data_IF_475203502492
#
_entry.id   IF_475203502492
#
_cell.length_a   1.000
_cell.length_b   1.000
_cell.length_c   1.000
_cell.angle_alpha   90.00
_cell.angle_beta   90.00
_cell.angle_gamma   90.00
#
_symmetry.space_group_name_H-M   'P 1'
#
loop_
_entity.id
_entity.type
_entity.pdbx_description
1 polymer ?
#
# COMPACT_ATOMS: atom_id res chain seq x y z
N UNK A 1 78.14 27.20 0.39
CA UNK A 1 77.09 26.27 0.42
C UNK A 1 75.52 26.75 0.89
N UNK A 2 75.26 26.16 -0.10
CA UNK A 2 73.56 26.75 -0.09
C UNK A 2 72.49 25.79 -0.03
N UNK A 3 71.77 24.98 0.38
CA UNK A 3 71.00 24.17 0.24
C UNK A 3 70.37 24.29 -0.58
N UNK A 4 69.54 23.62 -1.72
CA UNK A 4 68.21 23.82 -2.22
C UNK A 4 67.06 23.30 -1.77
N UNK A 5 66.34 23.87 -1.76
CA UNK A 5 64.86 24.05 -0.92
C UNK A 5 64.17 22.91 -1.67
N UNK A 6 63.57 21.77 -0.65
CA UNK A 6 62.94 20.80 -0.99
C UNK A 6 61.56 20.92 -1.35
N UNK A 7 61.47 21.37 -2.69
CA UNK A 7 59.75 21.31 -3.17
C UNK A 7 59.06 20.09 -2.85
N UNK A 8 59.52 18.83 -3.44
CA UNK A 8 58.71 17.92 -3.78
C UNK A 8 57.92 16.95 -2.53
N UNK A 9 58.82 17.80 -0.97
CA UNK A 9 58.28 17.65 0.07
C UNK A 9 56.56 18.24 0.39
N UNK A 10 56.58 19.23 -0.07
CA UNK A 10 55.79 20.24 0.11
C UNK A 10 54.29 19.85 -0.82
N UNK A 11 54.65 19.71 -1.99
CA UNK A 11 53.92 18.78 -3.12
C UNK A 11 52.70 17.71 -2.38
N UNK A 12 53.90 16.95 -2.01
CA UNK A 12 52.96 15.34 -1.32
C UNK A 12 52.29 16.18 -0.09
N UNK A 13 52.46 16.72 0.88
CA UNK A 13 51.75 17.22 2.07
C UNK A 13 50.51 18.27 1.34
N UNK A 14 50.54 18.76 0.28
CA UNK A 14 49.42 19.34 -0.34
C UNK A 14 48.61 18.76 -1.11
N UNK A 15 49.54 17.30 -1.37
CA UNK A 15 48.34 16.34 -2.14
C UNK A 15 47.49 15.62 -1.21
N UNK A 16 48.18 15.11 0.20
CA UNK A 16 48.08 14.43 1.70
C UNK A 16 46.27 15.15 1.62
N UNK A 17 46.87 16.65 1.90
CA UNK A 17 45.72 17.43 2.29
C UNK A 17 44.30 17.52 1.37
N UNK A 18 44.83 17.81 0.18
CA UNK A 18 43.82 17.67 -0.63
C UNK A 18 43.01 16.39 -0.83
N UNK A 19 43.57 15.15 -1.12
CA UNK A 19 43.08 14.05 -0.66
C UNK A 19 42.02 14.00 0.52
N UNK A 20 42.37 14.30 1.72
CA UNK A 20 41.80 14.09 2.88
C UNK A 20 40.40 15.50 2.96
N UNK A 21 40.59 16.33 2.63
CA UNK A 21 39.38 17.31 2.04
C UNK A 21 38.31 16.82 1.46
N UNK A 22 39.25 15.83 0.11
CA UNK A 22 38.24 15.05 -1.03
C UNK A 22 37.22 13.84 0.30
N UNK A 23 37.63 13.54 0.74
CA UNK A 23 37.43 12.23 1.29
C UNK A 23 36.25 12.63 2.42
N UNK A 24 36.56 13.72 3.14
CA UNK A 24 35.60 14.36 4.12
C UNK A 24 34.19 14.48 3.28
N UNK A 25 34.57 15.79 2.11
CA UNK A 25 33.30 15.55 1.76
C UNK A 25 32.18 14.63 0.97
N UNK A 26 33.02 13.81 0.48
CA UNK A 26 32.49 12.47 0.01
C UNK A 26 31.66 12.05 1.01
N UNK A 27 32.21 11.43 2.55
CA UNK A 27 31.24 11.44 3.39
C UNK A 27 30.94 11.94 4.14
N UNK A 28 30.66 13.74 4.55
CA UNK A 28 29.22 14.61 4.44
C UNK A 28 28.25 14.29 3.35
N UNK A 29 28.65 14.30 2.18
CA UNK A 29 27.54 13.80 0.85
C UNK A 29 26.91 12.81 1.17
N UNK A 30 27.48 11.56 1.58
CA UNK A 30 26.69 10.80 1.73
C UNK A 30 26.07 10.49 2.76
N UNK A 31 26.43 10.97 3.80
CA UNK A 31 25.40 11.37 5.42
C UNK A 31 24.09 12.56 4.96
N UNK A 32 24.39 13.76 4.54
CA UNK A 32 23.31 14.44 3.99
C UNK A 32 22.44 13.55 3.04
N UNK A 33 22.55 13.24 1.98
CA UNK A 33 21.45 12.56 1.07
C UNK A 33 21.06 11.11 1.85
N UNK A 34 21.47 10.35 2.64
CA UNK A 34 20.71 9.64 3.43
C UNK A 34 20.12 9.67 4.36
N UNK A 35 20.81 11.09 5.43
CA UNK A 35 19.79 12.29 6.68
C UNK A 35 18.28 12.41 5.54
N UNK A 36 18.47 12.89 4.82
CA UNK A 36 17.48 13.53 3.92
C UNK A 36 15.80 11.90 3.55
N UNK A 37 16.83 11.15 3.00
CA UNK A 37 15.59 10.48 3.04
C UNK A 37 15.21 9.64 4.09
N UNK A 38 15.67 9.65 5.23
CA UNK A 38 15.41 8.83 6.71
C UNK A 38 14.57 10.20 7.25
N UNK A 39 14.87 11.34 7.02
CA UNK A 39 13.54 12.33 7.42
C UNK A 39 12.43 12.23 6.32
N UNK A 40 12.87 12.44 5.29
CA UNK A 40 11.56 12.41 4.69
C UNK A 40 10.29 10.92 4.90
N UNK A 41 10.76 9.73 4.63
CA UNK A 41 10.86 8.03 5.33
C UNK A 41 10.07 8.60 6.41
N UNK A 42 10.53 9.01 7.69
CA UNK A 42 10.09 9.44 8.93
C UNK A 42 8.66 9.88 9.07
N UNK A 43 8.63 11.36 7.76
CA UNK A 43 7.66 12.16 7.56
C UNK A 43 6.23 11.57 7.00
N UNK A 44 6.66 10.42 6.09
CA UNK A 44 5.91 9.67 5.52
C UNK A 44 5.28 8.91 6.71
N UNK A 45 5.87 8.21 7.42
CA UNK A 45 5.25 7.20 8.44
C UNK A 45 4.44 7.81 9.58
N UNK A 46 4.78 9.43 9.83
CA UNK A 46 3.98 10.31 10.77
C UNK A 46 2.78 10.70 9.87
N UNK A 47 2.63 10.87 8.66
CA UNK A 47 1.61 11.24 7.70
C UNK A 47 0.35 10.26 7.49
N UNK A 48 1.11 8.77 7.54
CA UNK A 48 0.21 7.37 7.38
C UNK A 48 -0.50 7.43 8.90
N UNK A 49 0.37 7.46 10.03
CA UNK A 49 -0.29 7.02 11.12
C UNK A 49 -1.47 7.89 11.50
N UNK A 50 -1.10 9.28 11.24
CA UNK A 50 -2.39 10.11 11.51
C UNK A 50 -3.99 9.83 10.47
N UNK A 51 -3.38 9.77 9.13
CA UNK A 51 -4.62 9.33 8.26
C UNK A 51 -4.84 8.09 8.81
N UNK A 52 -4.76 6.98 8.99
CA UNK A 52 -5.13 5.87 9.39
C UNK A 52 -5.52 5.61 10.55
N UNK A 53 -5.66 7.06 11.69
CA UNK A 53 -5.90 7.37 13.01
C UNK A 53 -7.32 7.28 11.84
N UNK A 54 -7.23 8.75 11.22
CA UNK A 54 -9.25 9.49 10.78
C UNK A 54 -9.72 8.48 10.03
N UNK A 55 -9.10 7.84 9.23
CA UNK A 55 -9.70 6.83 8.69
C UNK A 55 -10.20 5.70 9.39
N UNK A 56 -9.77 5.41 10.45
CA UNK A 56 -10.33 4.47 11.77
C UNK A 56 -11.55 5.32 12.14
N UNK A 57 -11.47 6.38 12.57
CA UNK A 57 -12.38 7.47 13.45
C UNK A 57 -13.83 7.74 12.68
N UNK A 58 -13.83 7.39 11.49
CA UNK A 58 -14.72 8.01 10.03
C UNK A 58 -15.56 6.47 10.06
N UNK A 59 -16.15 5.66 11.32
CA UNK A 59 -16.16 4.54 11.11
C UNK A 59 -17.32 4.48 10.42
N UNK A 60 -17.16 2.98 9.02
CA UNK A 60 -17.97 2.83 8.11
C UNK A 60 -17.30 2.29 7.35
N UNK A 61 -16.05 2.26 7.01
CA UNK A 61 -15.06 1.86 5.75
C UNK A 61 -14.07 0.75 6.40
N UNK A 62 -14.44 -0.11 7.61
CA UNK A 62 -13.85 -1.07 8.24
C UNK A 62 -13.00 -2.11 6.94
N UNK A 63 -11.72 -2.04 7.10
CA UNK A 63 -10.93 -2.57 6.16
C UNK A 63 -10.29 -1.34 5.07
N UNK A 64 -10.07 -0.25 5.45
CA UNK A 64 -9.16 0.79 4.78
C UNK A 64 -8.04 1.45 5.35
N UNK A 65 -6.89 1.21 4.53
CA UNK A 65 -5.80 1.58 4.97
C UNK A 65 -5.03 2.44 4.16
N UNK A 66 -4.58 3.65 4.53
CA UNK A 66 -3.85 4.45 3.25
C UNK A 66 -2.89 4.22 2.54
N UNK A 67 -2.54 4.24 1.25
CA UNK A 67 -1.73 3.51 0.49
C UNK A 67 -0.36 4.39 -0.03
N UNK A 68 0.23 3.97 0.74
CA UNK A 68 1.76 5.45 0.79
C UNK A 68 2.59 4.61 -0.22
N UNK A 69 2.45 3.64 -1.37
CA UNK A 69 2.80 4.21 -2.56
C UNK A 69 2.42 4.20 -3.65
N UNK A 70 1.07 4.48 -3.50
CA UNK A 70 0.19 5.39 -4.34
C UNK A 70 0.39 6.71 -3.68
N UNK A 71 0.54 7.03 -3.05
CA UNK A 71 0.67 8.38 -2.26
C UNK A 71 1.71 9.29 -2.89
N UNK A 72 2.98 8.41 -2.66
CA UNK A 72 4.49 8.97 -3.01
C UNK A 72 4.71 9.22 -4.04
N UNK A 73 3.53 8.42 -4.89
CA UNK A 73 3.69 8.89 -6.32
C UNK A 73 3.30 9.99 -6.79
N UNK A 74 1.70 10.30 -6.13
CA UNK A 74 1.13 11.41 -5.96
C UNK A 74 1.61 12.93 -5.71
N UNK A 75 2.15 12.94 -4.24
CA UNK A 75 3.08 13.71 -3.72
C UNK A 75 4.23 14.33 -5.21
N UNK A 76 5.01 13.35 -5.76
CA UNK A 76 5.82 13.83 -6.47
C UNK A 76 5.21 14.44 -7.91
N UNK A 77 4.16 14.06 -7.96
CA UNK A 77 3.82 14.06 -9.48
C UNK A 77 2.24 15.39 -9.42
N UNK A 78 2.41 16.29 -8.19
CA UNK A 78 1.50 16.96 -7.84
C UNK A 78 0.14 16.25 -7.65
N UNK A 79 -0.59 17.21 -6.37
CA UNK A 79 -1.88 16.65 -5.60
C UNK A 79 -2.83 16.93 -6.45
N UNK A 80 -4.02 16.02 -6.82
CA UNK A 80 -5.58 16.84 -7.61
C UNK A 80 -6.36 17.58 -6.34
N UNK A 81 -6.60 18.49 -6.78
CA UNK A 81 -7.52 19.72 -5.53
C UNK A 81 -8.87 19.23 -6.57
N UNK A 82 -9.94 18.59 -5.51
CA UNK A 82 -11.21 18.83 -6.09
C UNK A 82 -11.98 19.96 -5.55
N UNK A 83 -12.51 20.93 -6.42
CA UNK A 83 -13.44 22.10 -5.66
C UNK A 83 -15.61 21.17 -6.25
N UNK A 84 -15.89 20.98 -4.73
CA UNK A 84 -16.99 20.60 -4.48
C UNK A 84 -17.71 21.70 -3.84
N UNK A 85 -18.89 22.58 -4.53
CA UNK A 85 -19.40 24.12 -4.12
C UNK A 85 -18.32 24.76 -3.55
N UNK A 86 -18.03 25.37 -2.64
CA UNK A 86 -16.92 26.13 -1.98
C UNK A 86 -15.75 25.67 -1.53
N UNK A 87 -15.56 24.39 -1.18
CA UNK A 87 -14.74 23.66 -0.41
C UNK A 87 -13.65 22.54 -1.28
N UNK A 88 -12.66 22.40 -1.12
CA UNK A 88 -11.36 22.13 -1.95
C UNK A 88 -11.39 21.05 -0.72
N UNK A 89 -11.02 19.97 -1.80
CA UNK A 89 -10.69 18.34 -1.02
C UNK A 89 -9.38 17.94 -2.11
N UNK A 90 -8.82 16.69 -1.41
CA UNK A 90 -7.74 16.13 -1.77
C UNK A 90 -8.38 14.67 -1.74
N UNK A 91 -7.91 14.33 -2.86
CA UNK A 91 -8.20 12.60 -2.87
C UNK A 91 -6.82 11.42 -2.42
N UNK A 92 -7.10 11.20 -1.30
CA UNK A 92 -5.98 10.44 -0.70
C UNK A 92 -6.24 8.98 -0.84
N UNK A 93 -5.17 7.96 -1.49
CA UNK A 93 -5.12 6.73 -1.92
C UNK A 93 -5.56 6.10 -1.00
N UNK A 94 -6.72 4.78 -0.97
CA UNK A 94 -6.54 4.02 0.18
C UNK A 94 -6.83 2.56 -0.33
N UNK A 95 -6.14 1.73 0.02
CA UNK A 95 -6.31 0.15 -0.29
C UNK A 95 -7.02 -0.60 1.10
N UNK A 96 -7.17 -1.81 0.73
CA UNK A 96 -8.06 -2.63 1.64
C UNK A 96 -6.84 -3.24 2.60
N UNK A 97 -7.08 -3.53 4.20
CA UNK A 97 -6.68 -4.20 5.29
C UNK A 97 -6.56 -5.52 5.30
N UNK A 98 -5.45 -6.10 4.64
CA UNK A 98 -5.03 -7.89 4.39
C UNK A 98 -4.80 -7.79 6.21
N UNK A 99 -5.58 -8.43 6.80
CA UNK A 99 -5.30 -8.72 8.25
C UNK A 99 -6.86 -9.00 9.42
N UNK A 100 -7.91 -8.31 8.45
CA UNK A 100 -9.09 -8.13 9.41
C UNK A 100 -10.21 -8.72 8.43
N UNK A 101 -10.50 -10.44 9.52
CA UNK A 101 -11.40 -11.21 9.21
C UNK A 101 -12.29 -10.53 9.92
N UNK A 102 -13.33 -9.65 9.05
CA UNK A 102 -14.94 -9.44 9.30
C UNK A 102 -15.29 -9.84 8.10
N UNK A 103 -16.38 -10.59 8.22
CA UNK A 103 -17.21 -10.91 7.46
C UNK A 103 -18.47 -10.27 7.68
N UNK A 104 -19.06 -9.06 6.86
CA UNK A 104 -19.74 -8.95 6.13
C UNK A 104 -19.52 -8.20 4.66
N UNK A 105 -20.04 -8.18 3.61
CA UNK A 105 -20.76 -7.81 2.56
C UNK A 105 -19.66 -7.14 1.56
N UNK A 106 -19.21 -8.29 0.76
CA UNK A 106 -18.61 -7.55 -0.64
C UNK A 106 -18.82 -8.65 -1.39
N UNK A 107 -20.43 -8.44 -1.54
CA UNK A 107 -21.02 -9.74 -3.05
C UNK A 107 -19.96 -8.99 -4.12
N UNK A 108 -19.14 -10.42 -4.92
CA UNK A 108 -19.01 -10.41 -6.08
C UNK A 108 -17.47 -10.73 -5.98
N UNK A 109 -17.15 -12.03 -5.64
CA UNK A 109 -16.33 -12.71 -6.14
C UNK A 109 -16.09 -14.34 -5.55
N UNK A 110 -16.83 -14.85 -5.79
CA UNK A 110 -16.79 -16.32 -5.64
C UNK A 110 -15.58 -16.99 -6.49
N UNK A 111 -14.06 -17.24 -5.65
CA UNK A 111 -13.65 -17.78 -5.95
C UNK A 111 -13.48 -19.23 -5.45
N UNK A 112 -14.65 -20.51 -5.78
CA UNK A 112 -14.64 -21.49 -4.75
C UNK A 112 -13.77 -22.31 -4.93
N UNK A 113 -13.15 -22.66 -3.81
CA UNK A 113 -12.31 -23.86 -3.47
C UNK A 113 -13.19 -24.98 -3.54
N UNK A 114 -12.68 -25.75 -4.84
CA UNK A 114 -13.19 -26.92 -5.08
C UNK A 114 -13.02 -28.52 -4.51
N UNK A 115 -13.09 -28.65 -3.46
CA UNK A 115 -14.02 -29.67 -2.51
C UNK A 115 -14.47 -30.57 -3.66
N UNK A 116 -13.65 -31.63 -4.53
CA UNK A 116 -14.67 -32.12 -5.35
C UNK A 116 -15.32 -33.28 -4.35
N UNK A 117 -16.86 -32.57 -4.18
CA UNK A 117 -17.90 -33.41 -3.77
C UNK A 117 -18.55 -33.94 -5.05
N UNK A 118 -18.73 -35.69 -5.08
CA UNK A 118 -19.14 -36.15 -6.35
C UNK A 118 -20.30 -35.68 -6.71
N UNK A 119 -20.61 -35.18 -7.75
CA UNK A 119 -21.89 -34.68 -8.30
C UNK A 119 -23.37 -35.91 -8.30
N UNK A 120 -23.66 -35.51 -7.72
CA UNK A 120 -25.08 -36.32 -7.22
C UNK A 120 -25.78 -36.05 -8.17
N UNK A 121 -25.80 -37.13 -9.24
CA UNK A 121 -26.80 -37.33 -10.62
C UNK A 121 -28.24 -37.97 -10.51
N UNK A 122 -28.83 -37.52 -9.06
CA UNK A 122 -30.05 -38.17 -8.99
C UNK A 122 -31.05 -36.76 -9.09
N UNK A 123 -31.77 -36.86 -10.13
CA UNK A 123 -32.91 -36.01 -10.76
C UNK A 123 -33.32 -35.40 -9.12
N UNK A 124 -34.09 -34.00 -9.26
CA UNK A 124 -34.75 -33.89 -7.98
C UNK A 124 -36.21 -34.25 -8.11
N UNK A 125 -37.19 -34.76 -7.20
CA UNK A 125 -38.45 -35.41 -7.43
C UNK A 125 -39.43 -33.98 -7.58
N UNK A 126 -38.76 -32.73 -7.48
CA UNK A 126 -39.82 -31.46 -8.19
C UNK A 126 -39.67 -30.99 -9.43
N UNK A 127 -38.69 -31.01 -9.80
CA UNK A 127 -38.08 -29.94 -11.16
C UNK A 127 -37.52 -30.85 -12.21
N UNK A 128 -37.13 -32.17 -11.82
CA UNK A 128 -36.31 -33.30 -12.54
C UNK A 128 -35.38 -32.80 -12.93
N UNK A 129 -34.46 -31.98 -12.73
CA UNK A 129 -32.86 -31.49 -13.11
C UNK A 129 -31.69 -31.82 -11.90
N UNK A 130 -30.63 -32.48 -12.35
CA UNK A 130 -29.89 -33.03 -11.66
C UNK A 130 -29.07 -32.08 -10.89
N UNK A 131 -28.28 -32.63 -9.80
CA UNK A 131 -27.52 -31.49 -8.91
C UNK A 131 -28.25 -30.93 -7.66
N UNK A 132 -29.59 -31.11 -7.14
CA UNK A 132 -29.77 -30.65 -6.11
C UNK A 132 -30.85 -31.14 -5.28
N UNK A 133 -31.48 -31.32 -4.15
CA UNK A 133 -32.52 -32.32 -3.97
C UNK A 133 -33.75 -31.74 -3.69
N UNK A 134 -35.30 -32.28 -3.41
CA UNK A 134 -36.35 -31.65 -3.32
C UNK A 134 -36.38 -30.11 -2.13
N UNK A 135 -35.68 -30.57 -0.98
CA UNK A 135 -34.87 -29.88 -0.25
C UNK A 135 -34.77 -28.01 -0.38
N UNK A 136 -34.15 -28.41 -1.56
CA UNK A 136 -32.94 -27.14 -1.95
C UNK A 136 -33.77 -26.76 -3.60
N UNK A 137 -34.54 -27.46 -3.59
CA UNK A 137 -35.02 -26.80 -4.90
C UNK A 137 -35.76 -25.03 -5.44
N UNK A 138 -34.46 -24.55 -5.83
CA UNK A 138 -34.84 -22.98 -6.01
C UNK A 138 -36.43 -23.09 -6.46
N UNK A 139 -37.36 -23.58 -8.00
CA UNK A 139 -38.16 -23.49 -8.16
C UNK A 139 -39.69 -24.06 -7.27
N UNK A 140 -39.36 -24.73 -5.86
CA UNK A 140 -40.12 -25.03 -5.23
C UNK A 140 -40.23 -24.14 -4.09
N UNK A 141 -38.94 -23.64 -3.72
CA UNK A 141 -38.09 -22.29 -2.51
C UNK A 141 -39.64 -20.87 -3.48
N UNK A 142 -39.28 -21.02 -4.58
CA UNK A 142 -40.36 -19.74 -5.31
C UNK A 142 -41.46 -19.82 -5.25
N UNK A 143 -42.24 -20.56 -5.16
CA UNK A 143 -43.76 -21.26 -4.94
C UNK A 143 -44.19 -20.64 -3.42
N UNK A 144 -45.19 -19.35 -3.38
CA UNK A 144 -45.52 -19.22 -2.14
C UNK A 144 -46.43 -20.33 -1.24
N UNK A 145 -46.34 -20.76 -0.07
CA UNK A 145 -47.10 -21.57 0.30
C UNK A 145 -48.65 -21.64 0.13
N UNK A 146 -49.00 -22.66 -1.09
CA UNK A 146 -51.07 -22.15 -0.61
C UNK A 146 -51.29 -22.45 0.98
N UNK A 147 -51.76 -21.67 1.66
CA UNK A 147 -52.93 -21.65 2.58
C UNK A 147 -54.32 -22.56 2.27
#
# INVERSE_FOLDING_TARGET
MSKTPNKSGDDIVRLSQAMDALAKLIISKQKDGSQLQVEYTHKLKELENVINLLLGLNEGTGDSVMDTGALDVKLRNSIEVLEKGDQKYVLIPIKPREGGGSTRAAWNATTKKSSNKKKNRIKCSFCHQPGHTRAHCEVRLAIPPKE
#
